data_IF_735688543012
#
_entry.id   IF_735688543012
#
_cell.length_a   1.000
_cell.length_b   1.000
_cell.length_c   1.000
_cell.angle_alpha   90.00
_cell.angle_beta   90.00
_cell.angle_gamma   90.00
#
_symmetry.space_group_name_H-M   'P 1'
#
loop_
_entity.id
_entity.type
_entity.pdbx_description
1 polymer ?
#
# COMPACT_ATOMS: atom_id res chain seq x y z
N UNK A 1 6.70 2.75 67.14
CA UNK A 1 5.70 3.08 66.27
C UNK A 1 5.08 3.92 65.04
N UNK A 2 6.31 5.21 65.10
CA UNK A 2 6.42 6.08 64.00
C UNK A 2 6.88 5.57 62.72
N UNK A 3 7.68 4.66 62.77
CA UNK A 3 8.00 3.50 61.41
C UNK A 3 7.29 3.03 60.71
N UNK A 4 6.07 2.34 61.56
CA UNK A 4 5.25 1.46 60.94
C UNK A 4 4.11 2.54 60.67
N UNK A 5 3.69 3.78 60.75
CA UNK A 5 3.12 4.47 60.01
C UNK A 5 3.49 4.95 59.01
N UNK A 6 4.94 5.70 59.17
CA UNK A 6 5.64 5.99 58.11
C UNK A 6 5.81 4.88 56.85
N UNK A 7 6.04 3.41 56.88
CA UNK A 7 5.97 2.82 56.29
C UNK A 7 4.65 2.42 55.64
N UNK A 8 3.70 2.28 56.00
CA UNK A 8 2.54 2.72 55.60
C UNK A 8 1.96 3.47 54.45
N UNK A 9 2.68 4.89 54.97
CA UNK A 9 1.89 5.87 54.48
C UNK A 9 2.62 6.07 53.09
N UNK A 10 4.05 5.50 52.67
CA UNK A 10 4.83 5.26 51.20
C UNK A 10 4.19 4.32 50.75
N UNK A 11 3.43 3.02 51.65
CA UNK A 11 3.35 2.00 50.49
C UNK A 11 1.89 2.39 49.92
N UNK A 12 1.13 3.26 50.46
CA UNK A 12 -0.18 3.80 50.14
C UNK A 12 -0.05 4.91 48.97
N UNK A 13 1.38 5.55 49.10
CA UNK A 13 1.75 6.50 48.37
C UNK A 13 2.17 5.96 47.24
N UNK A 14 2.92 4.85 46.87
CA UNK A 14 3.38 3.80 46.13
C UNK A 14 2.28 3.46 45.21
N UNK A 15 1.37 3.03 46.14
CA UNK A 15 0.17 2.56 45.12
C UNK A 15 -0.68 3.43 44.55
N UNK A 16 -0.89 4.84 45.15
CA UNK A 16 -1.58 5.92 44.58
C UNK A 16 -1.00 6.38 43.39
N UNK A 17 0.73 6.52 43.46
CA UNK A 17 1.48 7.15 42.19
C UNK A 17 1.04 6.05 40.86
N UNK A 18 1.38 4.60 41.03
CA UNK A 18 0.99 3.93 40.28
C UNK A 18 -0.74 3.56 39.43
N UNK A 19 -1.08 3.68 40.42
CA UNK A 19 -2.52 3.69 39.77
C UNK A 19 -3.34 5.23 39.09
N UNK A 20 -2.72 6.01 39.33
CA UNK A 20 -2.37 7.30 38.64
C UNK A 20 -1.95 7.36 37.37
N UNK A 21 -0.50 6.91 37.34
CA UNK A 21 0.31 6.71 36.16
C UNK A 21 -0.30 5.97 35.25
N UNK A 22 -0.89 4.72 35.47
CA UNK A 22 -1.49 3.74 34.96
C UNK A 22 -2.87 4.47 33.98
N UNK A 23 -3.67 4.69 34.76
CA UNK A 23 -4.83 6.04 34.00
C UNK A 23 -4.40 7.00 33.25
N UNK A 24 -3.84 7.67 33.76
CA UNK A 24 -2.62 8.43 32.60
C UNK A 24 -2.34 7.47 31.19
N UNK A 25 -1.42 6.88 31.24
CA UNK A 25 -0.94 6.05 30.24
C UNK A 25 -2.37 5.65 29.67
N UNK A 26 -3.62 5.15 30.12
CA UNK A 26 -4.35 4.63 28.89
C UNK A 26 -5.27 5.89 28.17
N UNK A 27 -5.23 7.00 29.13
CA UNK A 27 -6.14 8.10 28.38
C UNK A 27 -4.82 8.44 26.76
N UNK A 28 -3.74 8.60 27.10
CA UNK A 28 -2.90 8.92 26.14
C UNK A 28 -2.97 7.60 25.00
N UNK A 29 -2.64 6.75 25.30
CA UNK A 29 -3.18 5.41 24.59
C UNK A 29 -4.51 4.80 23.75
N UNK A 30 -5.42 5.36 24.19
CA UNK A 30 -6.94 5.86 23.22
C UNK A 30 -6.85 6.78 22.39
N UNK A 31 -6.15 8.14 22.98
CA UNK A 31 -5.73 9.13 21.92
C UNK A 31 -4.75 8.85 20.59
N UNK A 32 -4.07 8.23 20.91
CA UNK A 32 -2.82 7.42 20.40
C UNK A 32 -3.68 6.34 19.40
N UNK A 33 -4.15 5.52 19.95
CA UNK A 33 -5.16 4.85 19.14
C UNK A 33 -5.98 5.44 17.99
N UNK A 34 -6.99 6.16 17.89
CA UNK A 34 -7.51 6.97 17.33
C UNK A 34 -7.36 7.47 16.67
N UNK A 35 -6.39 8.50 16.69
CA UNK A 35 -4.91 8.87 15.83
C UNK A 35 -4.68 8.14 14.73
N UNK A 36 -3.74 6.95 14.94
CA UNK A 36 -3.41 5.73 14.23
C UNK A 36 -4.22 5.68 13.65
N UNK A 37 -5.83 5.25 14.07
CA UNK A 37 -7.18 4.89 13.50
C UNK A 37 -7.44 5.92 11.92
N UNK A 38 -7.56 7.44 12.66
CA UNK A 38 -7.92 7.95 11.39
C UNK A 38 -6.44 8.67 10.40
N UNK A 39 -5.32 7.91 10.68
CA UNK A 39 -4.26 7.80 9.95
C UNK A 39 -4.55 6.97 8.82
N UNK A 40 -5.13 5.62 9.64
CA UNK A 40 -5.07 4.55 8.44
C UNK A 40 -6.52 4.44 7.59
N UNK A 41 -7.59 5.40 8.33
CA UNK A 41 -8.69 5.72 7.06
C UNK A 41 -8.34 6.73 5.98
N UNK A 42 -7.57 7.93 6.47
CA UNK A 42 -7.15 8.25 5.32
C UNK A 42 -6.12 7.85 4.20
N UNK A 43 -5.46 7.12 4.52
CA UNK A 43 -4.26 6.00 3.46
C UNK A 43 -5.44 4.99 2.75
N UNK A 44 -6.52 4.42 3.25
CA UNK A 44 -7.03 3.23 2.60
C UNK A 44 -8.11 4.21 1.92
N UNK A 45 -8.93 5.51 2.25
CA UNK A 45 -9.48 6.46 0.90
C UNK A 45 -8.25 6.64 0.02
N UNK A 46 -7.45 7.59 0.29
CA UNK A 46 -6.18 7.72 -0.70
C UNK A 46 -5.90 6.64 -1.69
N UNK A 47 -5.87 5.24 -1.21
CA UNK A 47 -5.52 4.34 -2.40
C UNK A 47 -6.83 3.80 -3.65
N UNK A 48 -8.34 4.13 -3.05
CA UNK A 48 -9.39 4.17 -3.86
C UNK A 48 -9.04 4.99 -4.99
N UNK A 49 -8.60 6.43 -4.71
CA UNK A 49 -8.86 7.45 -5.55
C UNK A 49 -7.43 7.17 -6.54
N UNK A 50 -6.25 6.25 -6.03
CA UNK A 50 -5.06 5.85 -7.00
C UNK A 50 -5.19 4.89 -7.71
N UNK A 51 -6.51 4.02 -7.68
CA UNK A 51 -7.03 2.97 -8.62
C UNK A 51 -7.33 3.25 -10.04
N UNK A 52 -7.53 4.77 -10.07
CA UNK A 52 -7.92 4.71 -11.41
C UNK A 52 -7.07 5.23 -12.72
N UNK A 53 -6.51 4.63 -13.63
CA UNK A 53 -5.11 4.85 -14.36
C UNK A 53 -6.13 5.63 -15.32
N UNK A 54 -5.63 6.92 -15.94
CA UNK A 54 -6.16 7.01 -17.13
C UNK A 54 -5.37 7.15 -17.99
N UNK A 55 -6.38 6.45 -18.77
CA UNK A 55 -5.87 6.10 -20.26
C UNK A 55 -6.40 6.48 -21.50
N UNK A 56 -5.57 6.76 -22.65
CA UNK A 56 -6.08 7.14 -23.56
C UNK A 56 -7.07 5.79 -24.48
N UNK A 57 -8.34 6.47 -25.06
CA UNK A 57 -9.65 5.54 -25.80
C UNK A 57 -8.52 5.04 -27.23
N UNK A 58 -8.06 5.96 -27.83
CA UNK A 58 -7.28 5.61 -28.63
C UNK A 58 -6.08 4.74 -28.74
N UNK A 59 -5.09 5.00 -28.39
CA UNK A 59 -3.82 4.75 -28.48
C UNK A 59 -3.05 3.61 -27.30
N UNK A 60 -4.20 3.70 -26.07
CA UNK A 60 -3.90 3.17 -24.46
C UNK A 60 -2.28 3.45 -24.11
N UNK A 61 -1.82 4.69 -24.43
CA UNK A 61 -0.95 5.20 -23.13
C UNK A 61 -1.60 5.94 -21.96
N UNK A 62 -0.87 5.35 -20.94
CA UNK A 62 -1.36 6.15 -19.68
C UNK A 62 -1.01 7.40 -19.54
N UNK A 63 -1.55 8.56 -19.21
CA UNK A 63 -1.41 9.51 -18.39
C UNK A 63 -0.88 9.74 -16.69
N UNK A 64 0.37 10.07 -16.50
CA UNK A 64 0.59 10.26 -15.63
C UNK A 64 0.13 12.08 -14.92
N UNK A 65 0.44 11.86 -13.68
CA UNK A 65 0.20 13.00 -13.00
C UNK A 65 0.66 14.25 -13.42
N UNK A 66 1.99 14.48 -14.37
CA UNK A 66 2.24 15.45 -14.41
C UNK A 66 1.73 16.03 -15.93
N UNK A 67 0.48 14.88 -16.75
CA UNK A 67 -0.47 15.29 -17.69
C UNK A 67 1.05 14.64 -18.95
N UNK A 68 1.72 14.11 -19.33
CA UNK A 68 2.53 13.25 -19.70
C UNK A 68 1.54 12.09 -20.34
N UNK A 69 1.94 11.54 -21.57
CA UNK A 69 0.83 10.55 -22.11
C UNK A 69 2.95 9.77 -22.06
N UNK A 70 2.68 8.29 -21.59
CA UNK A 70 3.90 7.26 -21.01
C UNK A 70 3.20 6.47 -21.22
N UNK A 71 3.88 5.29 -22.29
CA UNK A 71 3.69 3.79 -22.82
C UNK A 71 3.83 2.80 -21.21
N UNK A 72 1.80 2.05 -21.71
CA UNK A 72 1.90 0.88 -20.52
C UNK A 72 2.92 0.45 -19.69
N UNK A 73 3.50 0.04 -20.30
CA UNK A 73 4.51 -1.28 -19.69
C UNK A 73 5.83 -0.10 -18.73
N UNK A 74 6.21 0.96 -19.53
CA UNK A 74 6.65 2.01 -18.41
C UNK A 74 6.18 2.82 -17.44
N UNK A 75 4.97 3.11 -17.92
CA UNK A 75 4.42 3.33 -16.33
C UNK A 75 3.97 2.26 -15.09
N UNK A 76 3.87 0.87 -15.82
CA UNK A 76 3.32 0.33 -14.72
C UNK A 76 5.39 -0.61 -14.43
N UNK A 77 6.18 -0.24 -14.83
CA UNK A 77 7.11 -0.83 -14.47
C UNK A 77 7.91 0.35 -13.48
N UNK A 78 7.34 1.70 -13.52
CA UNK A 78 8.17 2.44 -12.50
C UNK A 78 7.07 2.71 -11.89
N UNK A 79 5.85 2.43 -11.75
CA UNK A 79 4.60 2.29 -10.25
C UNK A 79 4.40 1.01 -9.81
N UNK A 80 5.27 -0.25 -9.79
CA UNK A 80 5.36 -1.08 -9.67
C UNK A 80 6.07 -2.06 -9.41
N UNK A 81 6.65 -3.20 -8.58
CA UNK A 81 7.38 -4.27 -8.96
C UNK A 81 7.73 -5.43 -10.29
N UNK A 82 6.62 -4.88 -11.26
CA UNK A 82 6.14 -5.38 -12.35
C UNK A 82 7.98 -5.59 -13.31
N UNK A 83 7.88 -6.53 -14.31
CA UNK A 83 9.30 -6.81 -14.74
C UNK A 83 8.23 -7.21 -16.18
N UNK A 84 8.48 -6.82 -17.39
CA UNK A 84 8.02 -7.48 -18.84
C UNK A 84 9.10 -7.85 -19.62
N UNK A 85 8.67 -9.24 -19.96
CA UNK A 85 9.16 -9.63 -21.28
C UNK A 85 8.16 -9.81 -22.66
N UNK A 86 9.11 -9.80 -23.87
CA UNK A 86 8.82 -9.79 -24.86
C UNK A 86 8.44 -11.17 -25.40
N UNK A 87 6.91 -11.67 -25.95
CA UNK A 87 7.04 -12.79 -26.46
C UNK A 87 5.61 -12.47 -27.51
N UNK A 88 5.49 -12.86 -28.36
CA UNK A 88 4.42 -12.52 -29.18
C UNK A 88 3.54 -14.03 -29.21
N UNK A 89 1.81 -14.12 -29.16
CA UNK A 89 1.36 -15.12 -28.84
C UNK A 89 0.69 -15.99 -30.50
N UNK A 90 -0.02 -16.77 -30.46
CA UNK A 90 -0.26 -17.43 -31.13
C UNK A 90 -0.90 -17.05 -32.08
N UNK A 91 -1.31 -16.71 -31.84
CA UNK A 91 -2.73 -15.03 -32.43
C UNK A 91 -2.26 -14.11 -33.29
N UNK A 92 -1.05 -13.08 -32.67
CA UNK A 92 -0.08 -12.26 -33.66
C UNK A 92 0.68 -13.06 -34.48
N UNK A 93 1.16 -14.24 -34.09
CA UNK A 93 2.39 -15.22 -34.99
C UNK A 93 1.69 -15.29 -36.35
N UNK A 94 0.21 -15.98 -35.85
CA UNK A 94 -0.79 -16.45 -37.65
C UNK A 94 -1.04 -15.51 -38.22
N UNK A 95 -0.88 -14.19 -37.43
CA UNK A 95 -1.01 -12.94 -38.42
C UNK A 95 0.22 -12.68 -39.10
N UNK A 96 1.03 -12.36 -38.27
CA UNK A 96 2.15 -12.42 -38.93
C UNK A 96 2.93 -13.31 -39.68
N UNK A 97 3.05 -14.41 -39.66
CA UNK A 97 3.46 -15.61 -40.61
C UNK A 97 2.55 -16.59 -41.41
N UNK A 98 1.33 -16.41 -40.93
CA UNK A 98 0.48 -17.23 -41.35
C UNK A 98 0.29 -17.63 -42.76
N UNK A 99 0.91 -16.46 -43.63
CA UNK A 99 1.10 -17.05 -45.12
C UNK A 99 2.51 -17.14 -45.64
N UNK A 100 3.27 -17.36 -44.66
CA UNK A 100 4.74 -17.65 -44.64
C UNK A 100 4.77 -19.79 -45.05
N UNK A 101 5.50 -19.67 -45.97
CA UNK A 101 5.81 -21.15 -46.11
C UNK A 101 6.59 -22.09 -44.96
N UNK A 102 7.45 -21.16 -44.57
CA UNK A 102 8.32 -21.89 -43.19
C UNK A 102 7.29 -22.34 -41.97
N UNK A 103 6.77 -21.03 -41.85
CA UNK A 103 5.69 -21.21 -40.70
C UNK A 103 4.59 -22.35 -40.56
N UNK A 104 4.28 -22.02 -42.07
CA UNK A 104 2.93 -23.39 -41.90
C UNK A 104 3.46 -24.53 -42.02
N UNK A 105 4.88 -25.03 -43.24
CA UNK A 105 5.44 -26.07 -42.89
C UNK A 105 5.70 -27.04 -41.59
N UNK A 106 6.39 -25.70 -40.20
CA UNK A 106 6.67 -25.68 -39.07
C UNK A 106 5.71 -26.68 -38.61
N UNK A 107 4.03 -26.29 -38.74
CA UNK A 107 3.16 -26.51 -37.96
C UNK A 107 2.53 -28.25 -38.21
N UNK A 108 3.07 -28.57 -39.35
CA UNK A 108 3.12 -30.31 -39.37
C UNK A 108 3.04 -31.06 -38.95
#
# INVERSE_FOLDING_TARGET
MWKVLFNRALALFAIWTTTVLTLKRRAIEEERLSSVQEAKQLLEETKILRGLIPICASCKKIRDDRGYWNQLESYIEKHSDARFSHGICRECQNKLYGDQDWYTKGKR
#
